data_IF_748986995794
#
_entry.id   IF_748986995794
#
_cell.length_a   1.000
_cell.length_b   1.000
_cell.length_c   1.000
_cell.angle_alpha   90.00
_cell.angle_beta   90.00
_cell.angle_gamma   90.00
#
_symmetry.space_group_name_H-M   'P 1'
#
loop_
_entity.id
_entity.type
_entity.pdbx_description
1 polymer ?
#
# COMPACT_ATOMS: atom_id res chain seq x y z
N UNK A 1 -8.50 1.04 -4.25
CA UNK A 1 -6.71 0.78 -3.91
C UNK A 1 -6.30 1.19 -2.47
N UNK A 2 -6.22 0.32 -1.57
CA UNK A 2 -6.27 0.75 -0.68
C UNK A 2 -4.91 1.15 -0.09
N UNK A 3 -4.96 2.71 0.54
CA UNK A 3 -4.15 3.50 0.70
C UNK A 3 -3.32 4.25 -0.42
N UNK A 4 -3.80 4.13 -1.99
CA UNK A 4 -2.85 4.80 -3.04
C UNK A 4 -3.79 6.13 -3.47
N UNK A 5 -4.83 5.95 -3.19
CA UNK A 5 -6.12 6.57 -3.93
C UNK A 5 -5.79 8.43 -3.48
N UNK A 6 -5.22 8.58 -2.57
CA UNK A 6 -4.70 10.21 -2.44
C UNK A 6 -3.83 10.44 -2.64
N UNK A 7 -2.94 9.45 -2.87
CA UNK A 7 -1.40 10.03 -4.13
C UNK A 7 -2.04 10.10 -5.32
N UNK A 8 -2.53 9.18 -5.83
CA UNK A 8 -3.30 9.78 -7.94
C UNK A 8 -4.16 10.88 -7.74
N UNK A 9 -5.16 11.17 -6.47
CA UNK A 9 -5.70 12.11 -6.59
C UNK A 9 -4.67 13.90 -6.13
N UNK A 10 -4.03 13.75 -5.28
CA UNK A 10 -2.64 14.36 -5.72
C UNK A 10 -1.94 14.42 -6.70
N UNK A 11 -1.46 13.70 -7.56
CA UNK A 11 -0.57 14.04 -8.20
C UNK A 11 -1.49 14.57 -9.99
N UNK A 12 -3.03 14.20 -9.76
CA UNK A 12 -3.91 14.77 -10.62
C UNK A 12 -4.17 16.03 -10.19
N UNK A 13 -4.16 16.85 -9.17
CA UNK A 13 -4.17 18.05 -9.08
C UNK A 13 -3.07 18.77 -9.82
N UNK A 14 -1.52 17.92 -9.86
CA UNK A 14 -0.76 18.60 -10.22
C UNK A 14 -0.56 18.29 -11.87
N UNK A 15 -1.63 17.32 -12.33
CA UNK A 15 -1.62 18.22 -13.64
C UNK A 15 -1.21 16.60 -14.25
N UNK A 16 -0.75 15.15 -13.66
CA UNK A 16 0.04 14.34 -14.64
C UNK A 16 -1.54 13.06 -13.83
N UNK A 17 -1.44 12.51 -15.24
CA UNK A 17 -1.98 11.32 -15.44
C UNK A 17 -1.67 10.02 -14.84
N UNK A 18 -2.48 9.42 -14.40
CA UNK A 18 -2.63 7.84 -13.94
C UNK A 18 -1.43 7.39 -14.59
N UNK A 19 -1.67 7.27 -15.83
CA UNK A 19 -0.17 6.84 -16.64
C UNK A 19 1.11 7.45 -16.60
N UNK A 20 1.13 8.41 -16.44
CA UNK A 20 2.71 8.99 -16.32
C UNK A 20 2.98 8.65 -14.71
N UNK A 21 2.28 8.23 -13.89
CA UNK A 21 2.43 8.07 -12.27
C UNK A 21 3.01 6.12 -12.34
N UNK A 22 2.08 5.71 -13.32
CA UNK A 22 2.48 4.43 -12.87
C UNK A 22 3.81 3.74 -14.25
N UNK A 23 4.32 4.67 -15.20
CA UNK A 23 5.29 4.76 -16.68
C UNK A 23 6.25 3.93 -15.75
N UNK A 24 6.71 2.73 -16.59
CA UNK A 24 7.63 1.78 -16.58
C UNK A 24 7.13 0.93 -14.76
N UNK A 25 5.97 0.70 -14.29
CA UNK A 25 5.46 -0.14 -13.31
C UNK A 25 5.36 -1.29 -14.17
N UNK A 26 4.97 -1.11 -15.27
CA UNK A 26 4.43 -2.61 -15.79
C UNK A 26 2.50 -3.34 -15.16
N UNK A 27 2.07 -1.60 -14.83
CA UNK A 27 0.55 -1.82 -14.32
C UNK A 27 -0.26 -0.96 -15.56
N UNK A 28 -0.67 -1.77 -16.33
CA UNK A 28 -2.02 -1.09 -16.75
C UNK A 28 -2.77 -0.10 -16.04
N UNK A 29 -3.03 0.87 -16.39
CA UNK A 29 -4.04 2.07 -15.67
C UNK A 29 -5.01 1.22 -15.61
N UNK A 30 -5.92 0.45 -16.28
CA UNK A 30 -7.10 -0.34 -16.24
C UNK A 30 -6.79 -1.13 -14.89
N UNK A 31 -6.16 -1.76 -14.48
CA UNK A 31 -5.99 -2.59 -13.41
C UNK A 31 -6.03 -1.99 -12.21
N UNK A 32 -6.24 -0.84 -12.21
CA UNK A 32 -6.44 0.09 -11.03
C UNK A 32 -7.87 0.16 -10.16
N UNK A 33 -9.09 -0.40 -11.27
CA UNK A 33 -10.17 -0.37 -10.79
C UNK A 33 -11.00 -1.99 -10.68
N UNK A 34 -9.83 -2.70 -10.75
CA UNK A 34 -9.80 -4.22 -10.47
C UNK A 34 -9.27 -4.68 -9.27
N UNK A 35 -10.69 -4.90 -8.32
CA UNK A 35 -10.46 -5.22 -6.32
C UNK A 35 -9.62 -5.67 -6.27
N UNK A 36 -8.68 -6.95 -7.23
CA UNK A 36 -7.76 -7.74 -7.11
C UNK A 36 -6.71 -7.49 -7.62
N UNK A 37 -6.20 -6.61 -7.98
CA UNK A 37 -5.05 -5.89 -8.41
C UNK A 37 -3.82 -6.18 -6.97
N UNK A 38 -2.79 -7.27 -7.36
CA UNK A 38 -1.73 -7.36 -6.91
C UNK A 38 -0.68 -6.50 -7.37
N UNK A 39 -0.02 -5.44 -6.30
CA UNK A 39 1.18 -4.45 -6.86
C UNK A 39 2.52 -5.16 -5.90
N UNK A 40 3.39 -5.44 -6.71
CA UNK A 40 4.52 -6.10 -6.22
C UNK A 40 5.63 -4.96 -5.46
N UNK A 41 6.16 -5.28 -4.34
CA UNK A 41 7.23 -4.42 -3.93
C UNK A 41 8.09 -3.47 -5.10
N UNK A 42 8.50 -4.17 -6.11
CA UNK A 42 9.60 -3.35 -6.81
C UNK A 42 8.43 -2.35 -7.77
N UNK A 43 7.49 -2.81 -8.28
CA UNK A 43 6.26 -1.67 -8.36
C UNK A 43 6.23 -0.39 -7.70
N UNK A 44 5.69 -0.92 -6.31
CA UNK A 44 5.10 0.06 -5.07
C UNK A 44 6.84 1.40 -5.30
N UNK A 45 7.77 0.50 -5.46
CA UNK A 45 9.27 1.22 -5.16
C UNK A 45 9.68 2.09 -6.93
N UNK A 46 9.07 1.69 -7.75
CA UNK A 46 8.94 2.08 -9.18
C UNK A 46 8.30 3.37 -9.17
N UNK A 47 6.58 3.26 -8.75
CA UNK A 47 5.00 4.09 -8.38
C UNK A 47 5.59 5.28 -7.80
N UNK A 48 6.16 5.23 -6.54
CA UNK A 48 7.05 5.86 -5.53
C UNK A 48 7.97 6.62 -5.98
N UNK A 49 8.93 6.34 -7.01
CA UNK A 49 10.15 6.94 -7.71
C UNK A 49 9.45 8.23 -8.89
N UNK A 50 8.64 7.27 -9.58
CA UNK A 50 8.12 8.77 -10.30
C UNK A 50 7.17 9.65 -9.51
N UNK A 51 6.68 9.49 -8.57
CA UNK A 51 5.52 10.07 -7.98
C UNK A 51 7.12 11.65 -7.40
N UNK A 52 8.00 10.91 -7.17
CA UNK A 52 8.82 12.04 -6.35
C UNK A 52 9.65 12.52 -7.27
N UNK A 53 9.71 11.99 -8.51
CA UNK A 53 10.22 13.13 -10.06
C UNK A 53 9.40 13.96 -10.76
N UNK A 54 8.24 13.76 -10.44
CA UNK A 54 7.22 14.23 -10.98
C UNK A 54 6.26 15.52 -9.88
N UNK A 55 6.58 15.11 -8.84
CA UNK A 55 5.45 15.69 -7.87
C UNK A 55 6.38 17.24 -8.12
N UNK A 56 5.63 18.30 -7.50
CA UNK A 56 6.27 19.88 -7.44
C UNK A 56 6.38 19.93 -5.73
N UNK A 57 5.84 19.10 -5.00
CA UNK A 57 5.62 18.99 -3.45
C UNK A 57 6.70 18.05 -3.03
N UNK A 58 7.54 18.20 -2.62
CA UNK A 58 8.56 17.36 -1.43
C UNK A 58 7.18 16.93 -0.25
N UNK A 59 6.57 17.14 0.28
CA UNK A 59 5.56 17.00 1.23
C UNK A 59 4.88 15.80 0.86
N UNK A 60 4.82 15.33 -0.02
CA UNK A 60 3.63 15.47 -1.10
C UNK A 60 3.16 13.77 -0.46
N UNK A 61 4.18 13.12 0.07
CA UNK A 61 3.96 11.64 1.04
C UNK A 61 3.53 12.29 2.40
N UNK A 62 3.45 13.09 3.50
CA UNK A 62 3.23 13.54 4.49
C UNK A 62 1.72 13.67 4.05
N UNK A 63 1.60 14.87 2.93
CA UNK A 63 0.12 14.98 2.30
C UNK A 63 -0.90 14.12 2.30
N UNK A 64 -0.41 13.07 1.47
CA UNK A 64 -1.76 11.88 0.85
C UNK A 64 -1.24 11.03 2.11
N UNK A 65 -0.06 10.97 3.14
CA UNK A 65 -0.62 10.00 4.09
C UNK A 65 -1.79 10.24 5.18
N UNK A 66 -1.89 11.62 5.74
CA UNK A 66 -2.74 12.15 6.39
C UNK A 66 -3.73 11.85 5.87
N UNK A 67 -4.74 11.47 4.95
CA UNK A 67 -5.65 11.64 3.90
C UNK A 67 -5.62 10.17 4.38
N UNK A 68 -4.84 9.15 4.71
CA UNK A 68 -5.37 8.01 4.37
C UNK A 68 -6.16 7.36 5.23
N UNK A 69 -6.94 6.45 5.34
CA UNK A 69 -8.15 5.98 6.16
C UNK A 69 -7.88 5.12 6.85
N UNK A 70 -8.13 4.21 8.18
CA UNK A 70 -8.11 3.46 9.18
C UNK A 70 -8.54 1.84 8.03
N UNK A 71 -9.44 2.22 6.97
CA UNK A 71 -9.69 1.04 6.29
C UNK A 71 -9.02 0.65 4.74
N UNK A 72 -7.84 1.75 4.88
CA UNK A 72 -6.59 1.66 4.08
C UNK A 72 -6.03 0.49 4.68
N UNK A 73 -5.60 0.44 5.73
CA UNK A 73 -4.42 -0.36 6.49
C UNK A 73 -5.77 -1.46 6.72
N UNK A 74 -4.92 -3.32 6.57
CA UNK A 74 -5.75 -3.90 6.48
C UNK A 74 -6.18 -4.77 8.31
N UNK A 75 -6.88 -5.88 8.23
CA UNK A 75 -7.28 -6.67 9.52
C UNK A 75 -6.25 -6.24 10.21
N UNK A 76 -4.69 -6.72 9.96
CA UNK A 76 -3.56 -6.23 11.01
C UNK A 76 -3.62 -5.28 11.73
N UNK A 77 -3.65 -4.08 10.94
CA UNK A 77 -3.62 -2.21 11.32
C UNK A 77 -4.90 -2.24 12.22
N UNK A 78 -6.06 -2.62 12.14
CA UNK A 78 -6.88 -2.51 12.52
C UNK A 78 -7.25 -3.01 13.99
N UNK A 79 -6.27 -4.39 13.83
CA UNK A 79 -5.76 -5.12 15.59
C UNK A 79 -4.86 -4.63 15.89
N UNK A 80 -4.28 -3.64 15.45
CA UNK A 80 -3.25 -2.76 16.32
C UNK A 80 -3.84 -1.10 16.30
N UNK A 81 -4.80 -1.39 15.91
CA UNK A 81 -5.46 0.11 16.61
C UNK A 81 -6.93 0.07 17.29
N UNK A 82 -7.21 -0.97 17.64
CA UNK A 82 -7.86 -1.47 18.15
C UNK A 82 -7.33 -2.15 19.56
N UNK A 83 -6.27 -2.34 19.70
CA UNK A 83 -5.79 -2.55 21.10
C UNK A 83 -5.55 -1.67 22.48
N UNK A 84 -6.33 -2.09 23.39
CA UNK A 84 -6.63 -1.58 24.98
C UNK A 84 -5.33 -0.58 25.40
N UNK A 85 -4.14 -0.61 24.44
CA UNK A 85 -3.03 0.08 25.06
C UNK A 85 -1.51 0.08 23.95
N UNK A 86 -0.95 0.89 24.14
CA UNK A 86 0.24 0.89 23.38
C UNK A 86 0.96 -0.46 23.71
N UNK A 87 1.39 -1.21 24.91
CA UNK A 87 1.76 -2.14 24.90
C UNK A 87 1.14 -3.48 24.21
N UNK A 88 -0.34 -3.38 24.50
CA UNK A 88 -0.69 -4.57 23.62
C UNK A 88 -0.22 -4.70 22.24
N UNK A 89 -0.51 -3.26 21.37
CA UNK A 89 -0.42 -3.07 19.95
C UNK A 89 0.67 -3.19 19.88
N UNK A 90 2.21 -2.74 20.28
CA UNK A 90 3.63 -3.51 20.05
C UNK A 90 3.60 -5.41 20.58
N UNK A 91 3.23 -5.51 21.68
CA UNK A 91 2.99 -7.15 21.81
C UNK A 91 2.44 -7.91 20.50
N UNK A 92 0.97 -7.23 20.26
CA UNK A 92 0.36 -8.23 18.77
C UNK A 92 1.37 -7.99 17.51
N UNK A 93 1.92 -6.68 17.40
CA UNK A 93 2.59 -6.49 15.97
C UNK A 93 3.87 -7.19 15.89
N UNK A 94 4.56 -7.53 17.06
CA UNK A 94 5.21 -8.17 17.38
C UNK A 94 5.40 -10.19 16.74
N UNK A 95 4.36 -10.28 17.42
CA UNK A 95 3.63 -12.15 17.42
C UNK A 95 3.05 -11.52 15.95
N UNK A 96 2.43 -11.22 15.47
CA UNK A 96 1.99 -11.17 14.17
C UNK A 96 2.45 -10.15 12.89
N UNK A 97 3.59 -10.12 13.07
CA UNK A 97 4.11 -8.97 11.83
C UNK A 97 3.82 -9.94 10.58
N UNK A 98 3.93 -10.73 10.27
CA UNK A 98 3.30 -11.89 9.10
C UNK A 98 2.14 -11.80 8.80
N UNK A 99 1.08 -11.02 9.08
CA UNK A 99 -0.07 -10.50 8.79
C UNK A 99 -0.09 -9.09 8.28
N UNK A 100 0.65 -8.59 8.52
CA UNK A 100 1.31 -6.88 7.90
C UNK A 100 1.35 -6.79 6.18
N UNK A 101 0.82 -7.65 5.57
CA UNK A 101 1.11 -8.14 4.18
C UNK A 101 0.58 -7.21 2.99
N UNK A 102 0.08 -5.72 3.58
CA UNK A 102 -0.79 -4.51 2.95
C UNK A 102 0.20 -3.71 2.80
N UNK A 103 1.00 -3.35 3.88
CA UNK A 103 1.99 -2.32 3.89
C UNK A 103 3.44 -2.80 3.95
N UNK A 104 3.73 -3.53 4.64
CA UNK A 104 5.03 -4.32 4.86
C UNK A 104 5.75 -5.24 3.80
N UNK A 105 4.50 -6.04 2.85
CA UNK A 105 5.48 -7.31 2.11
C UNK A 105 5.27 -8.24 2.41
N UNK A 106 4.80 -8.60 3.78
CA UNK A 106 4.52 -9.88 4.07
C UNK A 106 3.49 -11.02 3.88
N UNK A 107 3.93 -11.46 2.56
CA UNK A 107 3.71 -12.32 1.09
C UNK A 107 3.19 -13.17 2.41
N UNK A 108 2.04 -12.93 2.49
CA UNK A 108 0.84 -14.53 3.10
C UNK A 108 0.78 -15.30 1.67
N UNK A 109 2.35 -16.10 1.38
CA UNK A 109 1.98 -17.68 0.41
C UNK A 109 1.13 -18.14 0.88
N UNK A 110 -0.14 -18.23 1.16
CA UNK A 110 -0.77 -19.71 1.30
C UNK A 110 -0.59 -20.33 -0.24
N UNK A 111 1.00 -20.35 -0.42
CA UNK A 111 1.25 -21.94 -1.54
C UNK A 111 1.09 -23.02 -0.85
N UNK A 112 -0.13 -23.55 -1.09
CA UNK A 112 -0.66 -25.14 -1.39
C UNK A 112 0.40 -25.93 -0.73
N UNK A 113 0.09 -26.45 0.58
CA UNK A 113 0.81 -27.86 0.85
C UNK A 113 1.10 -29.19 0.31
N UNK A 114 2.09 -29.20 -1.02
CA UNK A 114 2.37 -30.38 -1.83
C UNK A 114 3.03 -31.58 -1.08
N UNK A 115 2.01 -32.94 -1.23
CA UNK A 115 2.16 -33.57 -0.54
C UNK A 115 2.09 -34.15 0.63
N UNK A 116 0.53 -34.86 1.02
CA UNK A 116 -0.06 -35.69 1.50
C UNK A 116 -0.68 -36.68 0.12
N UNK A 117 0.36 -37.77 -0.20
CA UNK A 117 -0.13 -39.06 -0.73
C UNK A 117 0.31 -39.91 0.46
#
# INVERSE_FOLDING_TARGET
MLGLTSLFDEMGLQGHSISDVLSGTNISPDAMNQSSLYISQVQKIQLFQNIQKLSHDPLIGLRTGQKQRLSDFGVYDYALYSSRNFRQAVELSIRHIKLAGNVMGASGKGGKIPGKE
#
